data_IF_035545602373
#
_entry.id   IF_035545602373
#
_cell.length_a   1.000
_cell.length_b   1.000
_cell.length_c   1.000
_cell.angle_alpha   90.00
_cell.angle_beta   90.00
_cell.angle_gamma   90.00
#
_symmetry.space_group_name_H-M   'P 1'
#
loop_
_entity.id
_entity.type
_entity.pdbx_description
1 polymer ?
#
# COMPACT_ATOMS: atom_id res chain seq x y z
N UNK A 1 7.40 -4.03 4.01
CA UNK A 1 8.37 -3.16 3.17
C UNK A 1 8.23 -1.57 3.57
N UNK A 2 9.04 -1.50 4.10
CA UNK A 2 8.75 0.28 4.71
C UNK A 2 9.14 1.05 3.10
N UNK A 3 7.88 2.17 3.39
CA UNK A 3 8.21 3.38 2.40
C UNK A 3 8.24 4.21 2.90
N UNK A 4 8.55 5.76 1.83
CA UNK A 4 8.91 7.21 1.94
C UNK A 4 7.85 7.74 0.48
N UNK A 5 8.28 8.79 0.72
CA UNK A 5 7.50 10.12 -0.57
C UNK A 5 8.32 10.12 -1.23
N UNK A 6 8.80 8.77 -1.62
CA UNK A 6 9.54 9.05 -2.94
C UNK A 6 9.06 7.58 -4.05
N UNK A 7 8.59 6.75 -3.07
CA UNK A 7 8.11 5.33 -3.66
C UNK A 7 7.39 4.73 -2.62
N UNK A 8 5.73 5.37 -2.72
CA UNK A 8 4.72 4.79 -1.40
C UNK A 8 3.87 3.67 -2.08
N UNK A 9 3.01 3.75 -1.27
CA UNK A 9 2.01 2.45 -1.66
C UNK A 9 1.71 2.73 -3.11
N UNK A 10 1.36 3.86 -3.14
CA UNK A 10 0.56 4.60 -4.71
C UNK A 10 1.51 4.31 -5.76
N UNK A 11 2.76 4.56 -5.87
CA UNK A 11 3.51 3.96 -7.07
C UNK A 11 3.96 2.83 -6.76
N UNK A 12 3.83 2.00 -6.20
CA UNK A 12 4.06 0.12 -5.90
C UNK A 12 2.84 -0.12 -7.05
N UNK A 13 1.31 0.43 -6.01
CA UNK A 13 0.15 0.08 -6.90
C UNK A 13 0.09 0.29 -8.34
N UNK A 14 0.41 1.09 -8.79
CA UNK A 14 0.37 1.96 -9.95
C UNK A 14 1.64 0.85 -10.56
N UNK A 15 2.58 0.12 -10.46
CA UNK A 15 3.21 -0.85 -11.20
C UNK A 15 2.79 -2.04 -11.15
N UNK A 16 2.28 -2.82 -9.97
CA UNK A 16 1.03 -3.98 -10.27
C UNK A 16 0.84 -3.80 -10.87
N UNK A 17 -0.71 -2.74 -10.97
CA UNK A 17 -1.41 -2.64 -11.49
C UNK A 17 -1.17 -2.86 -13.17
N UNK A 18 -0.12 -1.76 -13.38
CA UNK A 18 0.73 -2.11 -15.11
C UNK A 18 0.79 -3.45 -15.27
N UNK A 19 0.85 -4.37 -14.35
CA UNK A 19 1.00 -5.70 -14.64
C UNK A 19 0.23 -6.36 -15.10
N UNK A 20 -0.72 -6.16 -14.94
CA UNK A 20 -1.67 -6.69 -14.52
C UNK A 20 -2.58 -8.04 -12.87
N UNK A 21 -1.76 -7.15 -12.16
CA UNK A 21 -1.86 -7.43 -10.86
C UNK A 21 -2.52 -6.33 -10.08
N UNK A 22 -3.41 -5.69 -10.45
CA UNK A 22 -4.45 -4.58 -9.81
C UNK A 22 -5.68 -5.24 -8.84
N UNK A 23 -5.94 -6.70 -8.89
CA UNK A 23 -6.81 -7.75 -7.75
C UNK A 23 -5.70 -8.19 -6.47
N UNK A 24 -4.65 -7.88 -6.66
CA UNK A 24 -4.26 -8.50 -5.20
C UNK A 24 -4.39 -7.62 -4.03
N UNK A 25 -4.39 -8.29 -3.16
CA UNK A 25 -4.88 -7.23 -1.72
C UNK A 25 -3.39 -6.58 -1.54
N UNK A 26 -3.57 -5.08 -0.97
CA UNK A 26 -2.26 -4.45 -0.54
C UNK A 26 -2.99 -4.16 1.01
N UNK A 27 -1.99 -4.36 2.27
CA UNK A 27 -2.18 -3.50 3.53
C UNK A 27 -1.38 -2.61 3.78
N UNK A 28 -1.85 -1.63 4.34
CA UNK A 28 -0.65 -0.38 4.50
C UNK A 28 -1.23 -0.15 5.92
N UNK A 29 -0.19 -0.19 6.46
CA UNK A 29 -0.02 0.58 7.79
C UNK A 29 0.71 1.70 8.08
N UNK A 30 -0.42 2.86 8.38
CA UNK A 30 0.37 4.30 8.12
C UNK A 30 0.87 4.74 10.07
N UNK A 31 1.84 4.99 10.39
CA UNK A 31 2.13 5.77 11.30
C UNK A 31 1.57 4.46 12.64
N UNK A 32 2.20 3.12 12.70
CA UNK A 32 1.90 2.64 13.26
C UNK A 32 2.68 2.34 14.29
N UNK A 33 1.69 1.78 15.67
CA UNK A 33 2.02 2.24 17.47
C UNK A 33 2.52 4.07 17.59
N UNK A 34 2.14 4.35 16.77
CA UNK A 34 1.89 6.33 16.96
C UNK A 34 0.00 6.12 17.66
N UNK A 35 -0.59 7.19 17.76
CA UNK A 35 -1.64 7.80 18.60
C UNK A 35 -2.79 7.93 17.15
N UNK A 36 -2.13 7.93 15.75
CA UNK A 36 -2.82 8.15 14.52
C UNK A 36 -2.77 6.94 13.62
N UNK A 37 -2.36 5.90 14.32
CA UNK A 37 -2.64 4.51 13.56
C UNK A 37 -3.33 4.88 12.45
N UNK A 38 -3.02 4.06 11.17
CA UNK A 38 -4.51 3.81 10.42
C UNK A 38 -3.76 2.67 9.45
N UNK A 39 -4.81 1.84 9.63
CA UNK A 39 -4.73 0.18 8.44
C UNK A 39 -5.05 0.36 7.78
N UNK A 40 -4.86 0.12 6.27
CA UNK A 40 -5.95 0.05 5.35
C UNK A 40 -5.85 -1.20 4.49
N UNK A 41 -7.04 -1.32 3.88
CA UNK A 41 -7.04 -2.90 3.21
C UNK A 41 -7.58 -2.61 1.87
N UNK A 42 -6.90 -2.70 0.91
CA UNK A 42 -7.74 -2.14 -0.30
C UNK A 42 -6.60 -3.38 -1.42
N UNK A 43 -8.05 -3.52 -2.94
CA UNK A 43 -7.25 -4.10 -3.99
C UNK A 43 -6.19 -3.08 -4.37
N UNK A 44 -5.08 -3.37 -5.02
CA UNK A 44 -3.92 -2.68 -5.55
C UNK A 44 -4.36 -1.71 -6.52
N UNK A 45 -5.92 -1.78 -7.27
CA UNK A 45 -5.78 -0.96 -8.04
C UNK A 45 -6.94 0.03 -7.64
N UNK A 46 -7.22 0.05 -6.14
CA UNK A 46 -8.11 1.06 -5.46
C UNK A 46 -6.75 2.02 -4.50
N UNK A 47 -5.63 1.84 -4.83
CA UNK A 47 -4.86 2.64 -4.17
C UNK A 47 -3.98 3.88 -4.70
N UNK A 48 -5.01 5.14 -4.77
CA UNK A 48 -4.61 5.91 -4.92
C UNK A 48 -4.38 7.24 -4.05
N UNK A 49 -4.21 6.82 -2.57
CA UNK A 49 -4.08 8.22 -1.90
C UNK A 49 -3.07 8.59 -1.45
N UNK A 50 -2.36 9.72 -0.89
CA UNK A 50 -1.38 10.34 -0.27
C UNK A 50 -1.14 9.25 1.28
N UNK A 51 0.10 8.73 1.61
CA UNK A 51 0.30 8.37 2.55
C UNK A 51 1.61 8.44 2.98
N UNK A 52 1.52 9.19 4.24
CA UNK A 52 2.44 8.98 5.28
C UNK A 52 3.07 8.66 5.18
N UNK A 53 4.66 8.11 6.67
CA UNK A 53 5.42 7.06 6.98
C UNK A 53 4.25 5.78 7.17
N UNK A 54 4.87 4.71 5.90
CA UNK A 54 4.02 3.60 6.10
C UNK A 54 4.65 2.11 5.73
N UNK A 55 3.86 1.21 6.48
CA UNK A 55 4.38 -0.17 5.77
C UNK A 55 3.40 -0.59 4.79
N UNK A 56 3.85 -1.82 3.90
CA UNK A 56 3.39 -2.20 3.14
C UNK A 56 3.45 -3.54 3.02
N UNK A 57 2.14 -4.32 3.31
CA UNK A 57 2.47 -5.78 2.46
C UNK A 57 1.11 -5.99 1.69
N UNK A 58 1.84 -6.67 0.82
CA UNK A 58 1.19 -7.39 -0.69
C UNK A 58 0.58 -8.84 -0.25
N UNK A 59 -0.52 -9.38 -0.74
CA UNK A 59 -0.84 -10.45 -0.57
C UNK A 59 -0.90 -11.16 -1.79
N UNK A 60 0.07 -12.60 -1.68
CA UNK A 60 -0.17 -12.98 -3.05
C UNK A 60 -0.83 -14.49 -2.82
N UNK A 61 -2.23 -14.29 -1.99
CA UNK A 61 -2.66 -15.88 -1.26
C UNK A 61 -3.76 -16.28 -3.07
N UNK A 62 -3.02 -17.81 -3.32
CA UNK A 62 -3.31 -18.23 -4.43
C UNK A 62 -4.81 -19.10 -3.78
#
# INVERSE_FOLDING_TARGET
MVTDGRCGPREIAAQLAARGKGYRWMVIGENLAMDNERIRWLPVSEVDGEYEMNAVVILDER
#
